data_IF_915168766310
#
_entry.id   IF_915168766310
#
_cell.length_a   1.000
_cell.length_b   1.000
_cell.length_c   1.000
_cell.angle_alpha   90.00
_cell.angle_beta   90.00
_cell.angle_gamma   90.00
#
_symmetry.space_group_name_H-M   'P 1'
#
loop_
_entity.id
_entity.type
_entity.pdbx_description
1 polymer ?
#
# COMPACT_ATOMS: atom_id res chain seq x y z
N UNK A 1 -16.35 -17.22 14.74
CA UNK A 1 -16.10 -17.08 14.18
C UNK A 1 -14.23 -16.32 14.33
N UNK A 2 -13.97 -15.25 14.74
CA UNK A 2 -12.73 -14.55 15.04
C UNK A 2 -11.90 -15.22 15.86
N UNK A 3 -12.19 -16.28 16.86
CA UNK A 3 -10.52 -16.79 17.20
C UNK A 3 -10.44 -17.92 16.22
N UNK A 4 -10.95 -18.50 15.85
CA UNK A 4 -10.72 -19.34 14.11
C UNK A 4 -9.63 -18.20 13.57
N UNK A 5 -9.98 -17.34 13.34
CA UNK A 5 -9.37 -16.54 12.14
C UNK A 5 -8.31 -16.32 12.92
N UNK A 6 -8.36 -15.70 13.97
CA UNK A 6 -6.56 -15.66 14.88
C UNK A 6 -5.93 -16.65 14.80
N UNK A 7 -6.23 -17.66 15.35
CA UNK A 7 -5.38 -19.44 14.85
C UNK A 7 -4.92 -19.31 13.87
N UNK A 8 -6.07 -19.26 12.76
CA UNK A 8 -5.16 -19.74 11.39
C UNK A 8 -3.91 -18.62 10.72
N UNK A 9 -4.07 -17.07 11.72
CA UNK A 9 -3.35 -16.23 11.02
C UNK A 9 -1.89 -16.69 11.83
N UNK A 10 -1.98 -17.01 12.98
CA UNK A 10 -0.46 -17.69 14.13
C UNK A 10 -0.41 -18.77 13.54
N UNK A 11 -0.77 -19.84 12.73
CA UNK A 11 -0.51 -20.89 12.13
C UNK A 11 0.06 -20.20 10.98
N UNK A 12 -0.25 -19.81 10.15
CA UNK A 12 0.68 -18.84 9.01
C UNK A 12 1.68 -18.39 9.22
N UNK A 13 1.54 -17.41 10.19
CA UNK A 13 3.40 -16.70 10.63
C UNK A 13 3.84 -17.45 11.21
N UNK A 14 3.64 -18.80 11.82
CA UNK A 14 4.68 -19.50 12.49
C UNK A 14 5.51 -20.24 11.16
N UNK A 15 4.45 -20.60 10.20
CA UNK A 15 4.95 -21.53 8.88
C UNK A 15 5.63 -20.01 7.83
N UNK A 16 5.64 -19.32 8.03
CA UNK A 16 5.98 -17.73 7.64
C UNK A 16 7.25 -17.78 7.61
N UNK A 17 7.54 -17.56 9.43
CA UNK A 17 8.70 -17.26 10.17
C UNK A 17 9.97 -18.25 9.98
N UNK A 18 9.02 -19.21 9.77
CA UNK A 18 10.41 -21.06 9.75
C UNK A 18 11.13 -20.72 8.24
N UNK A 19 10.26 -20.37 7.36
CA UNK A 19 10.71 -20.35 5.94
C UNK A 19 11.53 -18.80 5.41
N UNK A 20 11.01 -17.92 6.27
CA UNK A 20 11.49 -16.43 5.71
C UNK A 20 13.11 -16.39 5.75
N UNK A 21 13.51 -15.72 5.04
CA UNK A 21 15.20 -15.82 4.93
C UNK A 21 14.92 -14.04 5.42
N UNK A 22 16.42 -13.88 5.72
CA UNK A 22 17.17 -12.65 6.09
C UNK A 22 17.78 -12.41 4.76
N UNK A 23 18.18 -10.52 4.85
CA UNK A 23 19.60 -10.06 3.63
C UNK A 23 20.99 -11.01 3.57
N UNK A 24 20.99 -12.01 4.80
CA UNK A 24 22.27 -12.62 4.49
C UNK A 24 22.00 -14.09 3.99
N UNK A 25 20.73 -14.49 3.91
CA UNK A 25 20.78 -15.69 2.99
C UNK A 25 20.08 -15.43 1.85
N UNK A 26 20.27 -14.48 1.14
CA UNK A 26 19.75 -14.03 -0.40
C UNK A 26 21.01 -13.61 -0.96
N UNK A 27 20.90 -14.19 -2.41
CA UNK A 27 22.55 -13.82 -3.12
C UNK A 27 21.82 -13.77 -4.55
N UNK A 28 20.55 -13.39 -5.22
CA UNK A 28 20.51 -12.99 -6.02
C UNK A 28 19.91 -10.99 -6.20
N UNK A 29 20.77 -10.78 -6.96
CA UNK A 29 21.39 -9.34 -6.90
C UNK A 29 19.85 -8.37 -6.44
N UNK A 30 18.44 -9.09 -7.49
CA UNK A 30 17.15 -8.54 -7.55
C UNK A 30 16.41 -8.17 -6.32
N UNK A 31 16.77 -9.99 -5.61
CA UNK A 31 16.03 -9.51 -4.03
C UNK A 31 16.73 -8.97 -3.14
N UNK A 32 18.00 -8.96 -3.28
CA UNK A 32 18.99 -8.26 -2.45
C UNK A 32 18.63 -6.88 -2.42
N UNK A 33 18.65 -6.20 -3.54
CA UNK A 33 18.92 -4.79 -3.80
C UNK A 33 17.03 -4.25 -2.91
N UNK A 34 15.84 -5.18 -3.67
CA UNK A 34 14.61 -4.91 -2.63
C UNK A 34 14.98 -5.24 -1.81
N UNK A 35 15.58 -5.68 -0.78
CA UNK A 35 15.84 -5.74 0.94
C UNK A 35 16.11 -4.85 1.24
N UNK A 36 17.70 -4.20 0.35
CA UNK A 36 18.31 -2.95 0.86
C UNK A 36 17.54 -1.54 0.77
N UNK A 37 17.03 -1.76 0.30
CA UNK A 37 16.91 -0.05 -0.65
C UNK A 37 14.72 -0.09 -0.24
N UNK A 38 14.09 -0.72 -0.33
CA UNK A 38 12.65 -1.02 0.51
C UNK A 38 12.82 -1.22 1.67
N UNK A 39 12.86 -3.16 1.68
CA UNK A 39 12.43 -3.68 3.10
C UNK A 39 13.17 -3.19 4.22
N UNK A 40 14.32 -3.01 4.81
CA UNK A 40 15.04 -2.52 5.42
C UNK A 40 15.60 -1.03 5.35
N UNK A 41 15.29 0.04 4.62
CA UNK A 41 15.39 1.29 4.43
C UNK A 41 14.65 2.07 5.56
N UNK A 42 15.25 2.45 6.99
CA UNK A 42 14.64 2.75 7.60
C UNK A 42 14.88 4.60 7.77
N UNK A 43 15.16 4.76 6.31
CA UNK A 43 15.53 6.32 6.40
C UNK A 43 14.07 7.19 6.69
N UNK A 44 14.38 8.35 7.66
CA UNK A 44 12.84 9.30 7.36
C UNK A 44 13.06 10.14 6.39
N UNK A 45 11.57 10.58 6.15
CA UNK A 45 11.88 11.55 5.24
C UNK A 45 10.34 12.52 6.21
N UNK A 46 10.95 14.18 6.05
CA UNK A 46 10.12 15.07 6.97
C UNK A 46 8.50 15.07 6.20
N UNK A 47 8.49 14.82 5.48
CA UNK A 47 6.65 14.60 5.31
C UNK A 47 6.07 13.64 6.31
N UNK A 48 6.80 12.65 6.45
CA UNK A 48 6.45 11.42 7.13
C UNK A 48 5.62 11.91 8.40
N UNK A 49 6.20 13.21 9.05
CA UNK A 49 5.65 13.55 10.60
C UNK A 49 4.62 13.74 10.37
N UNK A 50 4.33 14.96 9.15
CA UNK A 50 2.88 15.25 8.78
C UNK A 50 1.88 14.17 8.47
N UNK A 51 2.28 13.06 7.63
CA UNK A 51 1.60 12.19 7.35
C UNK A 51 0.73 11.18 8.91
N UNK A 52 2.07 11.18 9.88
CA UNK A 52 1.88 10.58 10.89
C UNK A 52 1.16 11.01 11.87
N UNK A 53 1.08 12.90 11.90
CA UNK A 53 0.22 13.55 12.65
C UNK A 53 -1.22 13.59 12.35
N UNK A 54 -1.44 13.60 11.03
CA UNK A 54 -2.90 12.86 10.25
C UNK A 54 -3.43 11.79 11.50
N UNK A 55 -2.39 10.67 10.66
CA UNK A 55 -3.55 9.50 11.65
C UNK A 55 -3.25 9.58 12.93
N UNK A 56 -2.67 10.21 13.63
CA UNK A 56 -3.13 10.33 15.13
C UNK A 56 -3.76 11.55 15.68
N UNK A 57 -4.66 12.32 14.21
CA UNK A 57 -5.94 12.89 14.38
C UNK A 57 -6.89 11.85 14.35
N UNK A 58 -6.83 11.02 12.84
CA UNK A 58 -7.86 9.99 12.76
C UNK A 58 -8.36 8.77 14.00
N UNK A 59 -6.66 8.49 14.56
CA UNK A 59 -7.36 7.64 15.50
C UNK A 59 -7.90 8.52 16.78
N UNK A 60 -8.27 9.92 17.13
CA UNK A 60 -8.87 10.41 17.90
C UNK A 60 -10.08 10.92 17.65
N UNK A 61 -10.59 10.98 16.20
CA UNK A 61 -11.38 11.44 15.56
C UNK A 61 -13.15 10.56 15.96
N UNK A 62 -14.00 11.07 16.84
CA UNK A 62 -14.99 10.28 17.61
C UNK A 62 -16.25 10.44 16.61
N UNK A 63 -16.15 10.86 15.34
CA UNK A 63 -17.32 11.98 14.42
C UNK A 63 -17.37 10.59 13.86
N UNK A 64 -18.64 10.24 14.12
CA UNK A 64 -19.78 9.05 13.34
C UNK A 64 -20.26 9.31 11.98
N UNK A 65 -20.18 8.68 11.42
CA UNK A 65 -20.13 8.27 9.92
C UNK A 65 -21.23 6.83 9.30
N UNK A 66 -22.07 7.14 8.56
CA UNK A 66 -23.33 6.15 8.16
C UNK A 66 -22.30 5.35 6.42
N UNK A 67 -21.86 3.79 6.59
CA UNK A 67 -20.72 3.59 5.72
C UNK A 67 -22.00 2.58 4.53
N UNK A 68 -21.45 2.46 3.51
CA UNK A 68 -21.94 1.81 2.86
C UNK A 68 -20.65 0.73 2.35
N UNK A 69 -21.56 -0.83 2.28
CA UNK A 69 -20.63 -1.99 2.44
C UNK A 69 -20.45 -2.19 1.03
N UNK A 70 -19.08 -2.28 0.68
CA UNK A 70 -19.01 -3.07 -1.25
C UNK A 70 -18.16 -4.05 -0.69
N UNK A 71 -17.92 -4.57 0.41
CA UNK A 71 -16.55 -5.37 0.76
C UNK A 71 -16.37 -6.47 1.56
N UNK A 72 -15.87 -7.49 2.01
CA UNK A 72 -15.68 -8.43 2.85
C UNK A 72 -16.85 -8.09 4.59
N UNK A 73 -16.80 -6.49 4.89
CA UNK A 73 -17.66 -6.24 6.22
C UNK A 73 -16.61 -6.29 6.95
N UNK A 74 -17.19 -5.11 7.83
CA UNK A 74 -16.05 -5.42 9.23
C UNK A 74 -16.09 -6.46 10.28
N UNK A 75 -15.22 -7.77 10.14
CA UNK A 75 -15.58 -8.64 11.53
C UNK A 75 -16.14 -8.15 12.49
N UNK A 76 -15.56 -7.07 12.79
CA UNK A 76 -15.66 -6.71 14.48
C UNK A 76 -17.32 -6.12 14.75
N UNK A 77 -17.95 -5.57 13.78
CA UNK A 77 -19.21 -4.49 13.88
C UNK A 77 -19.95 -4.67 12.76
N UNK A 78 -21.54 -5.22 12.70
CA UNK A 78 -22.22 -5.10 11.96
C UNK A 78 -23.12 -3.84 11.54
N UNK A 79 -22.68 -2.23 12.59
CA UNK A 79 -23.57 -1.55 12.48
C UNK A 79 -23.15 -1.00 11.21
N UNK A 80 -24.17 0.13 10.57
CA UNK A 80 -24.18 1.13 9.55
C UNK A 80 -23.19 1.79 9.77
N UNK A 81 -23.30 2.64 10.90
CA UNK A 81 -22.19 3.47 11.62
C UNK A 81 -21.31 3.27 11.96
N UNK A 82 -20.31 3.93 11.75
CA UNK A 82 -18.60 3.94 12.30
C UNK A 82 -18.31 5.19 12.53
N UNK A 83 -17.30 5.11 13.68
CA UNK A 83 -16.68 6.00 13.95
C UNK A 83 -15.34 6.39 13.14
N UNK A 84 -14.80 7.46 12.99
CA UNK A 84 -13.47 7.82 11.78
C UNK A 84 -12.49 6.80 12.46
N UNK A 85 -12.34 6.71 14.08
CA UNK A 85 -11.30 6.54 15.12
C UNK A 85 -11.05 5.01 14.88
N UNK A 86 -12.72 4.14 14.49
CA UNK A 86 -12.96 2.73 14.46
C UNK A 86 -12.28 2.19 13.27
N UNK A 87 -13.14 3.53 12.24
CA UNK A 87 -12.20 3.15 11.01
C UNK A 87 -10.60 2.85 10.44
N UNK A 88 -10.13 4.47 11.59
CA UNK A 88 -8.32 4.22 11.49
C UNK A 88 -7.69 3.49 12.01
N UNK A 89 -8.26 2.73 13.23
CA UNK A 89 -8.04 1.85 14.17
C UNK A 89 -7.87 -0.10 13.12
N UNK A 90 -9.12 -0.14 12.17
CA UNK A 90 -8.82 -1.10 11.89
C UNK A 90 -8.84 -1.44 10.24
N UNK A 91 -8.59 -0.07 9.32
CA UNK A 91 -8.32 -0.24 8.08
C UNK A 91 -7.14 0.27 7.41
N UNK A 92 -6.22 0.98 8.60
CA UNK A 92 -5.42 1.75 8.22
C UNK A 92 -4.20 1.04 8.48
N UNK A 93 -3.16 0.42 7.21
CA UNK A 93 -2.15 0.53 7.10
C UNK A 93 -1.03 0.74 8.50
N UNK A 94 -0.57 -0.04 8.93
CA UNK A 94 0.88 -0.07 9.74
C UNK A 94 1.87 1.40 8.93
N UNK A 95 2.12 2.25 10.25
CA UNK A 95 3.34 3.01 9.72
C UNK A 95 4.45 2.64 9.30
N UNK A 96 4.94 1.56 9.97
CA UNK A 96 5.82 0.65 8.90
C UNK A 96 5.49 0.17 7.53
N UNK A 97 4.29 -0.07 6.82
CA UNK A 97 3.66 -0.65 5.93
C UNK A 97 3.50 0.67 4.88
N UNK A 98 3.12 1.71 5.50
CA UNK A 98 3.11 3.11 4.83
C UNK A 98 4.49 3.31 4.48
N UNK A 99 5.69 3.72 5.04
CA UNK A 99 6.99 3.71 5.11
C UNK A 99 7.49 2.41 3.43
N UNK A 100 7.15 1.38 4.41
CA UNK A 100 7.24 0.69 3.16
C UNK A 100 7.10 0.88 1.77
N UNK A 101 5.29 1.55 1.64
CA UNK A 101 4.89 1.47 0.07
C UNK A 101 5.74 2.58 -0.30
N UNK A 102 6.64 3.82 0.20
CA UNK A 102 7.01 4.92 -0.13
C UNK A 102 8.19 4.35 -0.42
N UNK A 103 9.04 3.56 0.16
CA UNK A 103 10.47 2.66 -0.17
C UNK A 103 10.04 2.06 -1.90
N UNK A 104 9.24 1.70 -1.84
CA UNK A 104 8.93 0.85 -3.05
C UNK A 104 8.83 1.81 -3.98
N UNK A 105 8.20 3.01 -3.85
CA UNK A 105 7.54 4.10 -5.08
C UNK A 105 9.15 4.74 -5.03
N UNK A 106 9.22 5.15 -4.07
CA UNK A 106 10.96 5.86 -4.64
C UNK A 106 12.08 4.76 -5.36
N UNK A 107 12.32 3.50 -4.58
CA UNK A 107 13.18 2.94 -5.71
C UNK A 107 12.40 2.32 -7.47
N UNK A 108 11.27 2.40 -7.26
CA UNK A 108 11.22 1.79 -8.37
C UNK A 108 10.84 2.94 -9.94
N UNK A 109 10.21 4.44 -8.68
CA UNK A 109 9.36 4.93 -10.14
C UNK A 109 8.74 5.13 -10.64
N UNK A 110 7.37 3.85 -10.37
CA UNK A 110 6.46 4.41 -10.95
C UNK A 110 5.79 5.45 -11.81
N UNK A 111 5.34 5.47 -12.82
CA UNK A 111 4.61 6.58 -13.45
C UNK A 111 3.24 6.37 -13.59
N UNK A 112 2.69 4.93 -13.29
CA UNK A 112 1.30 4.91 -13.06
C UNK A 112 0.84 4.15 -12.12
N UNK A 113 0.30 4.56 -11.23
CA UNK A 113 0.04 3.83 -9.64
C UNK A 113 -1.48 4.22 -9.71
N UNK A 114 -2.38 2.63 -9.08
CA UNK A 114 -3.39 2.23 -9.31
C UNK A 114 -3.29 1.65 -7.27
N UNK A 115 -4.44 2.39 -6.81
CA UNK A 115 -4.20 1.57 -5.60
C UNK A 115 -6.10 0.91 -5.05
N UNK A 116 -6.39 0.25 -4.85
CA UNK A 116 -7.43 -0.20 -4.69
C UNK A 116 -7.75 -0.54 -2.84
N UNK A 117 -8.48 0.46 -2.28
CA UNK A 117 -8.53 0.97 -0.83
C UNK A 117 -8.22 1.87 -0.66
N UNK A 118 -8.41 2.92 -0.84
CA UNK A 118 -8.07 4.53 -0.27
C UNK A 118 -8.41 4.56 1.13
N UNK A 119 -9.59 3.93 1.44
CA UNK A 119 -9.99 4.22 3.02
C UNK A 119 -9.62 5.82 3.20
N UNK A 120 -9.21 5.85 4.58
CA UNK A 120 -8.78 7.88 5.11
C UNK A 120 -7.52 8.17 4.31
N UNK A 121 -7.04 7.23 3.30
CA UNK A 121 -5.50 8.05 2.57
C UNK A 121 -5.03 8.42 3.16
N UNK A 122 -4.81 7.25 4.20
CA UNK A 122 -3.23 7.57 4.51
C UNK A 122 -2.29 6.79 3.78
N UNK A 123 -2.38 5.98 3.22
CA UNK A 123 -1.44 4.65 2.41
C UNK A 123 -1.36 6.11 1.13
N UNK A 124 -2.60 6.31 0.51
CA UNK A 124 -2.49 7.21 -1.00
C UNK A 124 -1.49 8.59 -0.70
N UNK A 125 -1.11 8.89 0.56
CA UNK A 125 -0.41 9.84 1.10
C UNK A 125 1.14 9.25 0.78
N UNK A 126 1.20 8.54 1.38
CA UNK A 126 3.22 7.42 1.40
C UNK A 126 3.34 7.22 -0.19
N UNK A 127 2.28 6.52 -0.89
CA UNK A 127 2.17 6.27 -2.48
C UNK A 127 2.91 7.75 -3.19
N UNK A 128 1.72 9.15 -3.11
CA UNK A 128 1.91 10.70 -3.30
C UNK A 128 3.61 10.89 -3.41
N UNK A 129 3.94 10.78 -1.81
CA UNK A 129 4.75 11.09 -0.97
C UNK A 129 6.21 11.42 -1.83
N UNK A 130 6.29 9.87 -2.42
CA UNK A 130 7.34 8.90 -3.08
C UNK A 130 7.85 9.36 -4.91
N UNK A 131 6.13 9.75 -5.12
CA UNK A 131 6.23 10.03 -6.49
C UNK A 131 6.69 11.54 -6.85
N UNK A 132 7.15 11.30 -8.31
CA UNK A 132 7.04 12.26 -8.98
C UNK A 132 6.37 13.15 -9.82
N UNK A 133 6.50 14.52 -10.28
CA UNK A 133 5.33 15.01 -10.55
C UNK A 133 4.47 14.94 -12.54
N UNK A 134 5.03 13.78 -12.77
CA UNK A 134 4.22 12.91 -13.84
C UNK A 134 3.78 12.19 -13.67
N UNK A 135 3.91 11.30 -12.11
CA UNK A 135 2.78 10.09 -11.50
C UNK A 135 1.86 10.18 -11.83
N UNK A 136 1.03 9.55 -12.34
CA UNK A 136 -0.81 9.73 -12.39
C UNK A 136 -0.84 8.47 -11.07
N UNK A 137 -1.13 8.99 -10.25
CA UNK A 137 -1.89 8.09 -8.88
C UNK A 137 -3.45 8.35 -8.62
N UNK A 138 -4.13 7.10 -9.25
CA UNK A 138 -5.59 6.44 -8.91
C UNK A 138 -5.57 5.82 -7.85
N UNK A 139 -6.55 6.20 -7.37
CA UNK A 139 -6.96 5.35 -6.34
C UNK A 139 -8.84 5.41 -6.12
N UNK A 140 -9.39 3.67 -6.11
CA UNK A 140 -10.37 3.42 -5.29
C UNK A 140 -11.00 3.26 -4.07
N UNK A 141 -11.91 4.22 -4.15
CA UNK A 141 -13.08 3.92 -2.54
C UNK A 141 -14.34 3.68 -3.04
N UNK A 142 -14.86 2.35 -2.28
CA UNK A 142 -16.27 2.27 -2.49
C UNK A 142 -17.42 3.05 -1.90
N UNK A 143 -17.18 3.59 -0.70
CA UNK A 143 -17.81 4.39 0.33
C UNK A 143 -17.67 5.71 0.32
N UNK A 144 -18.87 6.50 -0.37
CA UNK A 144 -18.41 8.52 -1.30
C UNK A 144 -18.18 8.60 0.08
N UNK A 145 -18.25 8.78 1.42
CA UNK A 145 -18.27 9.14 2.75
C UNK A 145 -16.79 9.54 2.90
N UNK A 146 -16.14 7.82 2.81
CA UNK A 146 -14.72 7.10 3.36
C UNK A 146 -13.97 8.18 2.27
N UNK A 147 -14.40 8.48 1.10
CA UNK A 147 -13.87 8.98 -0.17
C UNK A 147 -13.83 10.45 0.18
N UNK A 148 -14.96 10.98 0.66
CA UNK A 148 -14.61 12.46 0.99
C UNK A 148 -13.88 12.69 2.25
N UNK A 149 -14.05 11.99 3.49
CA UNK A 149 -12.77 12.04 4.63
C UNK A 149 -11.28 11.77 3.92
N UNK A 150 -10.91 11.01 2.72
CA UNK A 150 -9.86 10.96 2.02
C UNK A 150 -9.39 12.23 1.94
N UNK A 151 -10.38 13.11 0.79
CA UNK A 151 -10.21 14.39 0.28
C UNK A 151 -9.38 15.41 1.45
N UNK A 152 -10.67 15.34 2.16
CA UNK A 152 -10.33 16.50 3.32
C UNK A 152 -9.07 16.39 4.34
N UNK A 153 -8.60 14.75 4.39
CA UNK A 153 -7.40 14.47 4.71
C UNK A 153 -6.21 14.77 3.87
N UNK A 154 -6.32 14.94 2.60
CA UNK A 154 -5.17 15.34 1.50
C UNK A 154 -5.01 16.91 1.73
N UNK A 155 -6.07 17.54 1.94
CA UNK A 155 -6.23 19.06 1.78
C UNK A 155 -5.29 19.56 2.95
N UNK A 156 -5.82 18.69 3.83
CA UNK A 156 -5.38 19.43 5.82
C UNK A 156 -3.77 18.90 5.51
N UNK A 157 -3.18 17.47 5.15
CA UNK A 157 -1.78 17.20 5.19
C UNK A 157 -1.21 18.37 3.97
N UNK A 158 -1.62 18.73 2.68
CA UNK A 158 -0.98 19.78 1.67
C UNK A 158 -0.95 21.01 2.67
N UNK A 159 -2.15 21.27 3.36
CA UNK A 159 -1.92 22.67 4.35
C UNK A 159 -1.06 22.44 5.33
N UNK A 160 -0.80 21.56 6.34
CA UNK A 160 0.29 21.49 7.00
C UNK A 160 1.56 21.31 6.68
N UNK A 161 1.58 20.70 5.17
CA UNK A 161 3.43 20.99 4.95
C UNK A 161 3.55 22.34 4.27
N UNK A 162 2.38 23.24 3.79
CA UNK A 162 2.99 24.57 3.34
C UNK A 162 2.87 24.95 5.07
N UNK A 163 2.68 25.38 5.69
CA UNK A 163 3.13 25.58 6.95
C UNK A 163 3.92 25.35 7.56
N UNK A 164 4.84 23.85 7.56
CA UNK A 164 5.60 23.78 7.48
C UNK A 164 6.77 24.39 7.46
N UNK A 165 6.90 24.38 5.80
CA UNK A 165 7.63 24.76 4.61
C UNK A 165 7.81 26.28 4.77
N UNK A 166 7.00 27.09 5.39
CA UNK A 166 6.94 28.80 5.39
C UNK A 166 7.90 28.69 6.74
N UNK A 167 7.29 28.32 7.71
CA UNK A 167 7.85 28.43 9.57
C UNK A 167 8.98 27.89 9.27
N UNK A 168 9.91 27.15 8.04
CA UNK A 168 11.23 26.78 8.06
C UNK A 168 12.32 27.50 6.79
N UNK A 169 11.73 28.65 6.71
CA UNK A 169 12.33 29.37 5.54
C UNK A 169 12.40 30.59 6.06
N UNK A 170 13.84 31.40 6.67
CA UNK A 170 14.18 32.36 7.18
C UNK A 170 13.99 33.44 5.77
N UNK A 171 12.62 34.82 6.25
CA UNK A 171 13.02 35.41 5.12
C UNK A 171 12.00 35.42 4.25
N UNK A 172 10.82 34.52 4.64
CA UNK A 172 9.75 34.25 3.46
C UNK A 172 8.97 35.98 3.74
N UNK A 173 8.67 36.63 1.98
CA UNK A 173 7.67 37.75 1.86
C UNK A 173 6.52 36.95 1.84
N UNK A 174 5.17 37.75 1.60
CA UNK A 174 3.93 37.14 0.41
C UNK A 174 4.07 37.18 -0.72
N UNK A 175 5.04 37.63 -1.35
CA UNK A 175 5.42 36.87 -2.73
C UNK A 175 5.98 35.51 -3.08
N UNK A 176 6.61 35.20 -1.83
CA UNK A 176 7.95 34.24 -1.50
C UNK A 176 6.82 33.26 -1.39
N UNK A 177 6.03 33.51 -0.31
CA UNK A 177 4.54 32.71 -0.25
C UNK A 177 3.76 32.05 -0.88
N UNK A 178 3.43 33.10 -1.78
CA UNK A 178 2.79 32.46 -2.72
C UNK A 178 3.51 31.86 -4.64
N UNK A 179 4.64 31.78 -4.52
CA UNK A 179 5.71 31.31 -4.92
C UNK A 179 5.72 29.76 -4.38
N UNK A 180 6.06 29.50 -3.72
CA UNK A 180 6.76 28.06 -2.57
C UNK A 180 5.01 27.31 -2.89
N UNK A 181 3.96 28.13 -2.45
CA UNK A 181 2.60 27.95 -2.73
C UNK A 181 2.40 27.10 -4.19
N UNK A 182 2.89 27.62 -5.26
CA UNK A 182 2.60 27.53 -6.58
C UNK A 182 2.79 26.09 -7.01
N UNK A 183 4.66 26.62 -6.23
CA UNK A 183 5.87 25.58 -6.73
C UNK A 183 5.24 23.79 -5.78
N UNK A 184 4.45 24.30 -4.70
CA UNK A 184 4.04 23.19 -4.16
C UNK A 184 3.07 22.36 -4.80
N UNK A 185 2.18 22.98 -5.16
CA UNK A 185 1.24 22.76 -6.04
C UNK A 185 0.84 22.05 -7.06
N UNK A 186 1.85 22.97 -7.75
CA UNK A 186 2.67 22.13 -9.04
C UNK A 186 3.38 21.37 -9.22
N UNK A 187 3.98 21.10 -8.29
CA UNK A 187 5.18 19.77 -7.50
C UNK A 187 4.43 18.54 -7.09
N UNK A 188 3.12 18.68 -6.38
CA UNK A 188 2.53 17.60 -5.82
C UNK A 188 2.03 16.28 -7.19
N UNK A 189 2.04 15.30 -7.45
CA UNK A 189 1.70 14.35 -8.09
C UNK A 189 0.10 14.65 -8.11
N UNK A 190 -0.61 14.73 -9.17
CA UNK A 190 -2.50 14.58 -8.95
C UNK A 190 -3.20 13.25 -8.20
N UNK A 191 -3.49 13.35 -7.02
CA UNK A 191 -4.34 12.37 -6.44
C UNK A 191 -5.21 12.03 -7.29
N UNK A 192 -5.88 11.15 -7.82
CA UNK A 192 -7.36 10.92 -8.86
C UNK A 192 -7.85 10.27 -8.25
N UNK A 193 -8.77 10.57 -7.07
CA UNK A 193 -10.02 9.30 -6.34
C UNK A 193 -11.07 8.99 -7.02
N UNK A 194 -11.11 8.01 -7.55
CA UNK A 194 -12.61 7.43 -8.06
C UNK A 194 -13.42 6.73 -7.15
N UNK A 195 -14.47 7.19 -6.70
CA UNK A 195 -15.87 6.35 -6.11
C UNK A 195 -16.32 5.59 -6.65
N UNK A 196 -17.00 4.57 -5.97
CA UNK A 196 -17.60 3.66 -6.47
C UNK A 196 -17.14 1.72 -6.42
N UNK A 197 -18.10 0.71 -6.23
CA UNK A 197 -17.63 -0.88 -6.33
C UNK A 197 -16.58 -1.04 -8.23
N UNK A 198 -15.63 -1.54 -6.90
CA UNK A 198 -13.97 -1.36 -7.81
C UNK A 198 -14.87 -2.69 -9.10
N UNK A 199 -15.93 -3.53 -9.05
CA UNK A 199 -16.45 -3.95 -9.88
C UNK A 199 -16.80 -3.23 -11.22
N UNK A 200 -17.10 -2.52 -10.79
CA UNK A 200 -17.80 -1.27 -11.86
C UNK A 200 -16.49 -0.40 -12.62
N UNK A 201 -15.76 0.01 -11.44
CA UNK A 201 -15.14 1.15 -11.64
C UNK A 201 -13.31 1.19 -12.11
N UNK A 202 -13.23 -0.12 -11.68
CA UNK A 202 -11.61 -0.91 -12.17
C UNK A 202 -10.84 -1.00 -13.63
N UNK A 203 -12.16 -1.02 -14.23
CA UNK A 203 -11.81 -1.43 -15.76
C UNK A 203 -11.76 0.11 -16.33
N UNK A 204 -12.44 1.26 -16.18
CA UNK A 204 -12.95 2.26 -16.78
C UNK A 204 -11.35 3.23 -15.96
N UNK A 205 -10.73 2.85 -14.57
CA UNK A 205 -10.27 3.21 -14.50
C UNK A 205 -8.20 2.90 -15.20
N UNK A 206 -8.33 1.62 -15.25
CA UNK A 206 -7.40 0.58 -16.48
C UNK A 206 -7.23 1.67 -17.26
N UNK A 207 -8.47 1.59 -17.96
CA UNK A 207 -8.71 2.28 -19.36
C UNK A 207 -8.16 3.76 -19.41
N UNK A 208 -7.89 5.10 -18.67
CA UNK A 208 -7.69 5.47 -18.22
C UNK A 208 -6.31 5.99 -18.59
N UNK A 209 -5.23 4.93 -17.38
CA UNK A 209 -4.15 4.42 -16.79
C UNK A 209 -3.40 4.14 -18.41
N UNK A 210 -4.19 3.15 -19.12
CA UNK A 210 -3.38 3.00 -19.97
C UNK A 210 -2.54 1.74 -19.81
N UNK A 211 -1.97 1.59 -18.89
CA UNK A 211 -0.77 0.54 -18.08
C UNK A 211 -0.52 1.18 -17.10
N UNK A 212 -0.38 -0.12 -16.13
CA UNK A 212 -0.14 0.25 -14.61
C UNK A 212 1.61 -0.40 -14.24
N UNK A 213 2.50 0.15 -14.01
CA UNK A 213 3.70 0.09 -13.28
C UNK A 213 3.86 -0.26 -11.68
N UNK A 214 2.38 -0.04 -10.81
CA UNK A 214 2.13 -0.44 -10.07
C UNK A 214 1.12 -0.39 -9.42
N UNK A 215 0.35 -1.40 -8.68
CA UNK A 215 -0.67 -1.45 -7.95
C UNK A 215 -0.50 -2.01 -6.61
N UNK A 216 -1.64 -1.42 -5.82
CA UNK A 216 -1.38 -1.36 -4.13
C UNK A 216 -3.32 -2.33 -4.35
N UNK A 217 -3.10 -3.37 -3.97
CA UNK A 217 -4.64 -4.06 -3.88
C UNK A 217 -4.64 -4.25 -2.57
N UNK A 218 -5.38 -3.34 -1.69
CA UNK A 218 -5.58 -3.18 -0.55
C UNK A 218 -7.93 -3.22 -0.13
N UNK A 219 -8.28 -3.97 -0.68
CA UNK A 219 -9.70 -3.97 -1.09
C UNK A 219 -10.01 -5.78 -1.16
N UNK A 220 -11.62 -5.59 -0.41
CA UNK A 220 -12.64 -6.86 -0.86
C UNK A 220 -11.82 -8.31 -0.58
N UNK A 221 -10.87 -8.60 0.89
CA UNK A 221 -10.05 -9.87 1.18
C UNK A 221 -10.75 -10.98 0.36
N UNK A 222 -11.52 -11.52 -0.33
CA UNK A 222 -11.85 -12.40 -1.03
C UNK A 222 -11.55 -13.37 -2.55
N UNK A 223 -11.46 -14.69 -2.31
CA UNK A 223 -10.68 -15.10 -3.45
C UNK A 223 -11.57 -14.78 -4.53
N UNK A 224 -12.29 -14.58 -4.93
CA UNK A 224 -13.05 -14.13 -6.52
C UNK A 224 -12.81 -12.84 -6.81
N UNK A 225 -13.09 -11.97 -6.05
CA UNK A 225 -12.38 -10.55 -5.92
C UNK A 225 -11.41 -10.31 -6.48
N UNK A 226 -10.48 -10.41 -5.24
CA UNK A 226 -8.93 -10.36 -5.49
C UNK A 226 -8.60 -11.27 -6.89
N UNK A 227 -8.67 -12.95 -7.37
CA UNK A 227 -8.61 -12.90 -8.74
C UNK A 227 -8.86 -12.18 -10.09
N UNK A 228 -10.36 -11.67 -9.63
CA UNK A 228 -10.99 -10.79 -10.90
C UNK A 228 -10.00 -9.25 -10.43
N UNK A 229 -9.55 -8.80 -9.49
CA UNK A 229 -8.90 -7.57 -9.85
C UNK A 229 -7.59 -7.96 -10.23
N UNK A 230 -6.93 -9.06 -10.29
CA UNK A 230 -5.69 -9.55 -10.19
C UNK A 230 -5.69 -9.82 -12.03
N UNK A 231 -6.31 -10.30 -12.49
CA UNK A 231 -6.52 -11.02 -13.93
C UNK A 231 -7.36 -9.54 -15.20
N UNK A 232 -7.76 -8.67 -14.08
CA UNK A 232 -7.89 -7.24 -14.76
C UNK A 232 -6.95 -6.53 -14.78
N UNK A 233 -6.39 -6.55 -13.24
CA UNK A 233 -4.83 -5.31 -14.11
C UNK A 233 -3.43 -5.99 -14.81
N UNK A 234 -3.88 -7.57 -14.93
CA UNK A 234 -2.47 -8.07 -15.69
C UNK A 234 -2.08 -7.69 -16.97
N UNK A 235 -3.91 -7.51 -17.57
CA UNK A 235 -3.54 -7.17 -19.07
C UNK A 235 -3.06 -5.89 -19.31
N UNK A 236 -3.06 -5.03 -17.94
CA UNK A 236 -2.32 -3.45 -18.24
C UNK A 236 -0.90 -3.33 -18.03
N UNK A 237 -0.02 -4.98 -17.34
CA UNK A 237 1.27 -4.59 -17.30
C UNK A 237 2.07 -5.01 -17.89
N UNK A 238 3.58 -3.96 -17.37
CA UNK A 238 4.80 -4.57 -18.69
C UNK A 238 5.74 -5.37 -17.39
N UNK A 239 6.64 -5.33 -18.34
CA UNK A 239 8.11 -6.23 -17.99
C UNK A 239 8.51 -5.57 -16.39
N UNK A 240 8.06 -4.07 -16.28
CA UNK A 240 8.69 -3.61 -14.58
C UNK A 240 7.74 -3.40 -13.46
N UNK A 241 6.68 -3.81 -14.17
CA UNK A 241 5.25 -3.90 -13.23
C UNK A 241 5.13 -4.31 -11.69
N UNK A 242 4.74 -4.05 -10.85
CA UNK A 242 5.33 -5.18 -9.64
C UNK A 242 3.44 -4.55 -9.04
N UNK A 243 2.98 -5.51 -8.42
CA UNK A 243 1.77 -5.75 -8.00
C UNK A 243 2.14 -6.68 -6.74
N UNK A 244 1.21 -5.34 -5.71
CA UNK A 244 1.25 -5.37 -4.51
C UNK A 244 -0.17 -5.87 -3.22
N UNK A 245 -0.29 -7.49 -3.24
CA UNK A 245 -1.45 -7.58 -2.48
C UNK A 245 -1.57 -7.90 -1.02
N UNK A 246 -2.24 -6.87 -0.43
CA UNK A 246 -1.86 -7.13 1.28
C UNK A 246 -2.75 -8.09 1.77
N UNK A 247 -3.01 -8.04 3.00
CA UNK A 247 -3.52 -9.31 3.57
C UNK A 247 -3.96 -10.91 3.68
N UNK A 248 -2.29 -11.12 2.45
CA UNK A 248 -2.11 -12.51 1.68
C UNK A 248 -2.94 -13.40 2.90
N UNK A 249 -2.50 -13.85 4.27
CA UNK A 249 -2.73 -14.98 5.34
C UNK A 249 -4.29 -14.23 6.12
N UNK A 250 -4.73 -12.91 5.53
CA UNK A 250 -5.99 -12.66 5.94
C UNK A 250 -6.99 -14.03 6.44
N UNK A 251 -7.40 -15.09 5.67
CA UNK A 251 -8.11 -16.16 5.54
C UNK A 251 -7.85 -17.38 4.42
N UNK A 252 -8.34 -18.09 4.18
CA UNK A 252 -7.93 -18.88 3.76
C UNK A 252 -7.91 -18.82 2.22
N UNK A 253 -9.20 -18.30 1.86
CA UNK A 253 -9.58 -17.46 0.68
C UNK A 253 -8.47 -16.71 0.14
N UNK A 254 -7.77 -15.87 0.82
CA UNK A 254 -6.47 -14.96 0.44
C UNK A 254 -5.39 -15.60 0.37
N UNK A 255 -5.42 -16.73 1.10
CA UNK A 255 -4.33 -17.52 1.10
C UNK A 255 -4.22 -18.27 -0.49
N UNK A 256 -5.58 -18.60 -0.76
CA UNK A 256 -5.93 -19.89 -1.68
C UNK A 256 -5.57 -18.25 -3.23
N UNK A 257 -5.96 -17.16 -3.12
CA UNK A 257 -5.56 -16.22 -4.06
C UNK A 257 -3.89 -15.92 -3.92
N UNK A 258 -3.36 -15.75 -2.98
CA UNK A 258 -2.06 -15.23 -2.95
C UNK A 258 -0.98 -16.61 -4.24
N UNK A 259 -1.54 -18.08 -3.91
CA UNK A 259 -0.58 -18.96 -3.64
C UNK A 259 -1.14 -19.10 -5.14
N UNK A 260 -2.09 -19.24 -5.55
CA UNK A 260 -2.68 -18.86 -7.60
C UNK A 260 -2.20 -17.81 -8.21
N UNK A 261 -1.82 -16.50 -7.58
CA UNK A 261 -1.28 -15.22 -8.21
C UNK A 261 0.45 -15.53 -8.44
N UNK A 262 0.84 -15.85 -7.38
CA UNK A 262 2.48 -16.47 -7.38
C UNK A 262 2.75 -17.27 -8.24
N UNK A 263 2.09 -18.15 -8.65
CA UNK A 263 2.43 -19.67 -9.34
C UNK A 263 1.92 -18.91 -10.87
N UNK A 264 1.54 -18.15 -11.22
CA UNK A 264 0.89 -17.42 -12.73
C UNK A 264 1.98 -17.22 -13.31
N UNK A 265 1.84 -18.03 -14.59
CA UNK A 265 2.63 -18.02 -15.70
C UNK A 265 3.31 -16.43 -15.90
N UNK A 266 2.90 -15.61 -15.96
CA UNK A 266 3.33 -14.11 -16.09
C UNK A 266 4.05 -13.41 -14.93
N UNK A 267 4.32 -14.41 -13.87
CA UNK A 267 4.95 -14.18 -12.32
C UNK A 267 6.39 -14.37 -12.61
N UNK A 268 7.34 -13.71 -12.84
CA UNK A 268 8.92 -13.93 -12.77
C UNK A 268 9.87 -13.83 -11.51
N UNK A 269 9.26 -12.94 -10.27
CA UNK A 269 9.40 -13.33 -8.72
C UNK A 269 8.39 -12.61 -7.96
N UNK A 270 8.21 -13.57 -7.14
CA UNK A 270 7.35 -13.15 -5.90
C UNK A 270 8.10 -13.15 -4.33
N UNK A 271 7.46 -12.12 -3.40
CA UNK A 271 8.28 -12.26 -2.41
C UNK A 271 6.96 -11.83 -1.28
N UNK A 272 6.89 -12.89 -0.58
CA UNK A 272 6.26 -12.86 0.62
C UNK A 272 6.29 -12.08 2.37
N UNK A 273 6.12 -10.98 2.63
CA UNK A 273 6.19 -10.48 3.44
C UNK A 273 5.32 -10.71 4.71
N UNK A 274 4.57 -11.85 4.64
CA UNK A 274 3.34 -12.41 5.65
C UNK A 274 2.32 -11.07 5.46
N UNK A 275 2.29 -9.91 6.01
CA UNK A 275 1.70 -8.75 5.49
C UNK A 275 0.94 -8.37 4.20
N UNK A 276 1.94 -8.56 3.18
CA UNK A 276 1.50 -8.73 2.03
C UNK A 276 2.37 -9.43 0.92
N UNK A 277 1.82 -9.82 -0.13
CA UNK A 277 2.88 -10.28 -1.52
C UNK A 277 2.60 -9.68 -2.43
N UNK A 278 3.92 -9.72 -2.69
CA UNK A 278 4.21 -8.68 -4.13
C UNK A 278 4.74 -9.83 -4.92
N UNK A 279 4.14 -9.04 -6.29
CA UNK A 279 4.67 -9.94 -7.69
C UNK A 279 5.72 -9.04 -8.87
N UNK A 280 6.79 -9.73 -9.41
CA UNK A 280 7.17 -8.86 -10.38
C UNK A 280 7.11 -9.77 -11.88
N UNK A 281 6.83 -8.85 -12.80
CA UNK A 281 6.89 -9.46 -14.43
C UNK A 281 8.60 -9.42 -15.11
N UNK A 282 9.57 -8.88 -14.37
CA UNK A 282 10.28 -8.71 -14.92
C UNK A 282 11.42 -9.86 -15.68
N UNK A 283 11.30 -9.50 -17.28
CA UNK A 283 11.98 -10.64 -17.96
C UNK A 283 13.51 -10.24 -18.41
N UNK A 284 14.04 -9.59 -17.31
CA UNK A 284 15.65 -9.72 -16.84
C UNK A 284 15.72 -10.96 -15.92
N UNK A 285 14.88 -11.73 -15.23
CA UNK A 285 14.84 -12.73 -14.38
C UNK A 285 14.43 -14.11 -15.20
N UNK A 286 15.84 -14.54 -15.76
CA UNK A 286 15.61 -15.77 -15.71
C UNK A 286 15.13 -17.47 -15.40
N UNK A 287 15.34 -16.92 -14.11
CA UNK A 287 14.43 -17.99 -13.47
C UNK A 287 13.42 -17.41 -12.75
N UNK A 288 12.52 -18.50 -12.20
CA UNK A 288 10.94 -17.91 -11.38
C UNK A 288 12.01 -17.80 -10.00
N UNK A 289 11.73 -17.16 -9.53
CA UNK A 289 11.75 -16.83 -7.70
C UNK A 289 10.56 -16.44 -7.09
N UNK A 290 10.44 -17.43 -6.07
CA UNK A 290 9.37 -17.77 -4.81
C UNK A 290 10.41 -17.12 -3.91
N UNK A 291 9.96 -15.87 -2.86
CA UNK A 291 11.09 -15.53 -1.72
C UNK A 291 9.94 -15.42 -0.87
N UNK A 292 10.10 -15.94 0.50
CA UNK A 292 9.63 -15.35 1.98
C UNK A 292 10.61 -14.57 2.48
N UNK A 293 10.33 -13.48 3.02
CA UNK A 293 11.64 -12.42 3.38
C UNK A 293 11.16 -12.18 4.28
N UNK A 294 11.93 -11.75 5.70
CA UNK A 294 11.73 -11.10 7.18
C UNK A 294 13.18 -10.25 7.00
N UNK A 295 12.12 -8.68 8.06
CA UNK A 295 13.95 -7.77 8.08
C UNK A 295 14.90 -8.36 9.09
N UNK A 296 15.68 -8.80 8.89
CA UNK A 296 17.03 -8.90 9.81
C UNK A 296 17.10 -8.82 11.16
N UNK A 297 16.72 -7.86 11.95
CA UNK A 297 16.43 -7.44 13.07
C UNK A 297 15.33 -7.99 13.86
N UNK A 298 13.97 -8.40 12.70
CA UNK A 298 12.97 -9.38 13.63
C UNK A 298 13.25 -11.09 13.38
N UNK A 299 14.56 -11.47 13.08
CA UNK A 299 14.77 -12.71 13.06
C UNK A 299 16.85 -13.06 13.40
N UNK A 300 16.89 -12.44 14.21
CA UNK A 300 18.69 -12.38 14.62
C UNK A 300 19.37 -12.98 14.58
N UNK A 301 18.60 -14.35 15.05
CA UNK A 301 19.96 -15.93 14.75
C UNK A 301 19.40 -16.44 14.05
N UNK A 302 20.33 -16.86 13.52
CA UNK A 302 20.15 -18.36 12.08
C UNK A 302 20.13 -19.34 13.63
N UNK A 303 18.84 -20.24 13.88
CA UNK A 303 19.08 -21.38 14.11
C UNK A 303 19.25 -22.36 12.84
N UNK A 304 21.02 -22.34 12.59
CA UNK A 304 21.98 -23.13 11.97
C UNK A 304 22.11 -24.63 12.73
N UNK A 305 20.78 -25.42 12.66
CA UNK A 305 21.05 -27.16 12.04
C UNK A 305 21.11 -26.79 10.99
N UNK A 306 22.53 -26.97 10.18
CA UNK A 306 22.64 -28.01 8.93
C UNK A 306 22.71 -29.60 9.07
N UNK A 307 22.13 -29.98 8.62
CA UNK A 307 21.82 -31.72 8.55
C UNK A 307 22.30 -31.54 6.91
#
# INVERSE_FOLDING_TARGET
MFLKSKLYQAQQFAKYYRRAKTRYNIQTPFVFNFIENVLENDRNYYGFSIIEALRHSLLKENKSIELIDFGAGSQTTKTKFRRVNQIANSALSSDFQCRWLFNVVNEYKPKHILELGTSLGISTLYLNAASDNETKLFTLEGDPKIAHIARMNWQNAHHLLMQYTLANYDGVTDDLEKHIENDILKSAPEIRLIEGDFEKTLTTTLNLLKTVDLAFIDGNHRYDATMKYFHQILSYTKAHSILIFDDIYWSKDMTRAWNEIKNHASVTCSIDLFWCGIVFFNTDILKVQHVTLIRAKLKPFKFGWSF
#
